data_IF_811501791562
#
_entry.id   IF_811501791562
#
_cell.length_a   1.000
_cell.length_b   1.000
_cell.length_c   1.000
_cell.angle_alpha   90.00
_cell.angle_beta   90.00
_cell.angle_gamma   90.00
#
_symmetry.space_group_name_H-M   'P 1'
#
loop_
_entity.id
_entity.type
_entity.pdbx_description
1 polymer ?
#
# COMPACT_ATOMS: atom_id res chain seq x y z
N UNK A 1 20.29 25.92 -15.58
CA UNK A 1 20.20 26.25 -16.62
C UNK A 1 18.51 26.42 -17.06
N UNK A 2 17.85 27.62 -16.14
CA UNK A 2 17.02 27.95 -16.91
C UNK A 2 16.09 27.28 -17.95
N UNK A 3 14.93 27.08 -18.26
CA UNK A 3 14.15 26.48 -18.79
C UNK A 3 13.20 27.44 -19.56
N UNK A 4 13.18 28.97 -18.28
CA UNK A 4 12.30 30.33 -18.96
C UNK A 4 12.55 30.56 -20.30
N UNK A 5 11.51 30.84 -21.02
CA UNK A 5 12.18 31.36 -22.76
C UNK A 5 12.12 30.23 -23.34
N UNK A 6 12.04 29.33 -23.66
CA UNK A 6 11.91 28.17 -24.65
C UNK A 6 10.49 28.62 -25.59
N UNK A 7 10.22 28.59 -27.15
CA UNK A 7 9.66 28.57 -27.77
C UNK A 7 9.09 27.13 -28.12
N UNK A 8 8.47 26.35 -27.53
CA UNK A 8 8.41 25.01 -28.10
C UNK A 8 7.40 24.41 -29.01
N UNK A 9 7.82 23.97 -30.24
CA UNK A 9 6.68 23.08 -31.02
C UNK A 9 6.25 21.68 -30.63
N UNK A 10 7.68 21.34 -30.22
CA UNK A 10 6.93 19.99 -29.71
C UNK A 10 8.09 19.22 -28.88
N UNK A 11 7.13 18.47 -28.08
CA UNK A 11 8.19 17.70 -26.71
C UNK A 11 7.94 16.42 -26.50
N UNK A 12 8.68 15.67 -26.64
CA UNK A 12 8.50 14.11 -26.21
C UNK A 12 9.14 13.98 -24.23
N UNK A 13 8.24 13.70 -23.47
CA UNK A 13 8.71 13.44 -22.32
C UNK A 13 8.56 12.03 -22.61
N UNK A 14 9.36 11.27 -21.99
CA UNK A 14 9.84 9.82 -22.28
C UNK A 14 9.85 9.24 -20.85
N UNK A 15 9.79 8.07 -20.34
CA UNK A 15 9.66 8.02 -18.98
C UNK A 15 8.78 8.68 -17.57
N UNK A 16 8.01 9.25 -17.94
CA UNK A 16 7.25 10.17 -17.06
C UNK A 16 7.27 9.70 -16.22
N UNK A 17 6.68 8.26 -15.02
CA UNK A 17 6.81 7.54 -14.04
C UNK A 17 7.44 7.77 -13.42
N UNK A 18 8.85 8.00 -13.45
CA UNK A 18 10.26 8.12 -13.35
C UNK A 18 10.95 9.64 -12.94
N UNK A 19 10.14 10.73 -13.43
CA UNK A 19 10.19 12.10 -12.86
C UNK A 19 9.73 12.22 -11.64
N UNK A 20 10.84 12.86 -11.06
CA UNK A 20 10.19 13.15 -9.59
C UNK A 20 9.26 13.93 -9.27
N UNK A 21 8.72 15.15 -10.05
CA UNK A 21 8.24 15.67 -9.58
C UNK A 21 7.39 16.77 -10.94
N UNK A 22 6.52 17.22 -10.97
CA UNK A 22 5.59 17.79 -12.23
C UNK A 22 6.45 18.94 -12.81
N UNK A 23 7.60 19.56 -12.47
CA UNK A 23 8.43 20.69 -12.99
C UNK A 23 8.42 20.54 -14.36
N UNK A 24 9.23 19.78 -14.67
CA UNK A 24 9.58 19.49 -16.03
C UNK A 24 8.43 19.76 -17.46
N UNK A 25 7.25 19.04 -16.61
CA UNK A 25 5.96 19.33 -17.43
C UNK A 25 5.48 20.36 -17.45
N UNK A 26 5.25 21.24 -16.58
CA UNK A 26 4.50 22.53 -16.59
C UNK A 26 5.26 23.38 -17.18
N UNK A 27 6.47 23.05 -16.96
CA UNK A 27 7.62 24.48 -17.89
C UNK A 27 7.49 24.08 -19.51
N UNK A 28 7.22 22.96 -20.31
CA UNK A 28 7.39 22.23 -21.21
C UNK A 28 5.99 22.86 -22.21
N UNK A 29 4.85 22.52 -20.91
CA UNK A 29 3.98 23.10 -21.30
C UNK A 29 3.41 24.38 -21.60
N UNK A 30 3.90 25.80 -20.61
CA UNK A 30 4.19 26.67 -20.76
C UNK A 30 4.70 27.42 -21.87
N UNK A 31 6.08 26.14 -21.98
CA UNK A 31 6.81 26.91 -23.56
C UNK A 31 6.25 27.06 -24.89
N UNK A 32 4.75 26.21 -24.82
CA UNK A 32 4.09 25.89 -25.98
C UNK A 32 3.20 27.17 -26.30
N UNK A 33 2.81 28.47 -25.37
CA UNK A 33 1.91 29.06 -25.14
C UNK A 33 1.88 29.97 -26.70
N UNK A 34 3.60 30.52 -26.92
CA UNK A 34 3.06 31.13 -28.34
C UNK A 34 2.79 30.41 -29.89
N UNK A 35 2.60 29.15 -29.37
CA UNK A 35 2.83 28.63 -30.81
C UNK A 35 0.95 28.09 -30.90
N UNK A 36 0.92 27.77 -32.51
CA UNK A 36 -0.89 27.45 -32.80
C UNK A 36 -1.09 25.89 -32.57
N UNK A 37 -0.28 25.59 -32.72
CA UNK A 37 -0.15 24.48 -32.81
C UNK A 37 0.95 22.93 -32.15
N UNK A 38 0.91 23.63 -30.95
CA UNK A 38 2.33 22.87 -30.18
C UNK A 38 1.46 21.60 -30.22
N UNK A 39 2.49 20.32 -30.13
CA UNK A 39 2.42 19.22 -29.87
C UNK A 39 3.40 18.36 -28.53
N UNK A 40 3.08 17.78 -27.61
CA UNK A 40 3.64 17.20 -25.98
C UNK A 40 3.30 15.62 -26.56
N UNK A 41 4.33 14.92 -26.42
CA UNK A 41 3.93 13.58 -26.38
C UNK A 41 4.70 13.15 -25.52
N UNK A 42 3.53 12.35 -24.38
CA UNK A 42 4.31 11.18 -23.24
C UNK A 42 4.23 9.94 -23.18
N UNK A 43 5.40 8.97 -22.95
CA UNK A 43 5.85 7.87 -23.29
C UNK A 43 6.06 7.53 -21.51
N UNK A 44 5.40 6.52 -20.99
CA UNK A 44 5.49 5.94 -19.94
C UNK A 44 5.26 4.32 -19.93
N UNK A 45 5.38 4.00 -18.76
CA UNK A 45 5.14 2.60 -18.08
C UNK A 45 4.28 3.15 -17.09
N UNK A 46 3.82 2.25 -16.25
CA UNK A 46 2.92 2.64 -14.70
C UNK A 46 3.60 2.61 -14.14
N UNK A 47 3.49 4.00 -13.01
CA UNK A 47 4.42 3.78 -12.05
C UNK A 47 4.12 2.51 -10.61
N UNK A 48 4.70 3.38 -9.48
CA UNK A 48 4.38 3.19 -7.94
C UNK A 48 4.18 4.12 -7.20
N UNK A 49 4.39 5.42 -7.66
CA UNK A 49 3.65 6.57 -7.00
C UNK A 49 2.64 7.03 -7.53
N UNK A 50 1.20 7.15 -7.07
CA UNK A 50 -0.17 7.18 -7.44
C UNK A 50 -0.21 8.53 -6.74
N UNK A 51 0.69 9.47 -6.30
CA UNK A 51 1.07 11.06 -5.92
C UNK A 51 1.69 11.71 -7.30
N UNK A 52 2.22 10.87 -7.88
CA UNK A 52 3.36 11.64 -9.22
C UNK A 52 2.37 12.42 -10.47
N UNK A 53 3.00 13.16 -11.10
CA UNK A 53 2.41 13.92 -12.17
C UNK A 53 1.85 12.77 -13.05
N UNK A 54 2.81 11.63 -13.42
CA UNK A 54 1.84 10.45 -14.03
C UNK A 54 1.13 9.94 -13.92
N UNK A 55 0.65 9.88 -12.53
CA UNK A 55 -0.76 8.74 -11.96
C UNK A 55 -2.32 10.06 -11.94
N UNK A 56 -1.60 11.21 -12.09
CA UNK A 56 -2.34 12.65 -12.28
C UNK A 56 -2.81 12.75 -13.92
N UNK A 57 -1.70 12.65 -14.87
CA UNK A 57 -1.97 12.41 -16.31
C UNK A 57 -2.86 11.24 -16.95
N UNK A 58 -2.51 9.82 -15.99
CA UNK A 58 -3.43 8.44 -16.29
C UNK A 58 -4.57 8.49 -15.62
N UNK A 59 -5.08 8.93 -14.24
CA UNK A 59 -6.34 9.04 -14.66
C UNK A 59 -7.13 10.18 -15.03
N UNK A 60 -6.84 11.21 -15.50
CA UNK A 60 -7.33 12.27 -16.56
C UNK A 60 -7.30 11.76 -17.85
N UNK A 61 -6.36 10.85 -18.36
CA UNK A 61 -6.58 9.81 -19.29
C UNK A 61 -7.28 9.07 -19.46
N UNK A 62 -7.71 8.15 -18.55
CA UNK A 62 -8.60 7.31 -18.68
C UNK A 62 -10.24 7.74 -18.07
N UNK A 63 -10.25 9.05 -17.37
CA UNK A 63 -12.09 9.43 -17.51
C UNK A 63 -12.34 10.39 -18.79
N UNK A 64 -10.99 10.34 -19.47
CA UNK A 64 -11.49 10.90 -21.04
C UNK A 64 -12.10 9.89 -21.43
N UNK A 65 -11.13 8.39 -21.63
CA UNK A 65 -11.69 7.41 -22.96
C UNK A 65 -12.37 6.62 -21.85
N UNK A 66 -12.70 6.69 -20.66
CA UNK A 66 -14.33 6.58 -20.12
C UNK A 66 -15.26 7.66 -20.71
N UNK A 67 -15.37 8.41 -21.56
CA UNK A 67 -16.54 9.73 -21.62
C UNK A 67 -16.73 10.33 -20.21
N UNK A 68 -16.25 10.43 -19.24
CA UNK A 68 -16.32 11.07 -17.74
C UNK A 68 -15.99 12.50 -18.14
N UNK A 69 -15.13 12.63 -19.19
CA UNK A 69 -14.29 13.70 -19.17
C UNK A 69 -14.40 14.16 -20.81
N UNK A 70 -14.89 15.60 -21.15
CA UNK A 70 -14.62 15.39 -22.61
C UNK A 70 -13.81 16.50 -23.05
N UNK A 71 -12.78 16.56 -23.76
CA UNK A 71 -10.98 17.13 -24.33
C UNK A 71 -11.04 16.64 -25.39
N UNK A 72 -11.50 17.01 -26.70
CA UNK A 72 -10.56 16.94 -27.83
C UNK A 72 -9.17 16.76 -27.79
N UNK A 73 -8.70 17.92 -26.89
CA UNK A 73 -7.35 18.00 -27.27
C UNK A 73 -6.02 17.15 -26.84
N UNK A 74 -6.65 16.37 -26.01
CA UNK A 74 -5.93 15.25 -25.64
C UNK A 74 -6.17 13.84 -26.00
N UNK A 75 -4.76 13.51 -26.42
CA UNK A 75 -5.17 11.55 -26.96
C UNK A 75 -4.56 10.80 -26.19
N UNK A 76 -5.60 9.56 -25.91
CA UNK A 76 -5.04 8.63 -25.10
C UNK A 76 -4.53 7.08 -25.31
N UNK A 77 -3.65 6.97 -25.48
CA UNK A 77 -3.63 5.62 -25.64
C UNK A 77 -3.07 4.51 -24.51
N UNK A 78 -3.91 3.67 -23.70
CA UNK A 78 -3.49 3.03 -22.46
C UNK A 78 -3.30 1.48 -22.92
N UNK A 79 -2.09 0.61 -22.74
CA UNK A 79 -2.34 -0.86 -23.07
C UNK A 79 -1.89 -1.65 -22.18
N UNK A 80 -2.71 -1.74 -21.21
CA UNK A 80 -2.67 -2.59 -19.91
C UNK A 80 -3.44 -3.67 -19.22
N UNK A 81 -3.17 -4.17 -18.61
CA UNK A 81 -4.57 -5.55 -18.00
C UNK A 81 -5.35 -4.82 -16.81
N UNK A 82 -6.40 -5.93 -17.34
CA UNK A 82 -7.42 -5.22 -16.86
C UNK A 82 -7.90 -5.69 -15.07
N UNK A 83 -8.22 -4.79 -14.30
CA UNK A 83 -8.39 -5.41 -12.80
C UNK A 83 -8.79 -6.68 -12.09
N UNK A 84 -9.53 -7.17 -13.25
CA UNK A 84 -9.99 -8.77 -12.96
C UNK A 84 -9.07 -9.46 -13.31
N UNK A 85 -8.42 -9.12 -14.20
CA UNK A 85 -7.48 -10.50 -15.07
C UNK A 85 -6.48 -11.00 -14.31
N UNK A 86 -6.10 -12.34 -14.49
CA UNK A 86 -4.79 -12.95 -13.85
C UNK A 86 -3.96 -12.33 -14.56
N UNK A 87 -3.26 -12.32 -13.84
CA UNK A 87 -1.58 -11.00 -14.64
C UNK A 87 -0.82 -12.47 -15.03
N UNK A 88 -1.03 -13.90 -14.66
CA UNK A 88 -0.39 -14.79 -15.53
C UNK A 88 -1.14 -16.17 -16.43
N UNK A 89 -2.22 -15.13 -16.52
CA UNK A 89 -3.09 -15.54 -17.67
C UNK A 89 -2.42 -15.43 -19.08
N UNK A 90 -1.11 -15.80 -19.75
CA UNK A 90 -1.02 -15.72 -20.89
C UNK A 90 -1.34 -14.61 -21.77
N UNK A 91 -2.76 -15.20 -22.13
CA UNK A 91 -3.77 -15.01 -23.17
C UNK A 91 -4.26 -13.69 -22.91
N UNK A 92 -4.38 -13.12 -21.11
CA UNK A 92 -4.41 -11.60 -21.16
C UNK A 92 -3.76 -10.25 -21.52
N UNK A 93 -2.09 -11.34 -21.51
CA UNK A 93 -0.60 -10.62 -21.94
C UNK A 93 -0.59 -9.44 -23.02
N UNK A 94 -1.74 -9.87 -24.11
CA UNK A 94 -1.62 -9.25 -25.47
C UNK A 94 -2.39 -7.96 -25.27
N UNK A 95 -3.11 -7.34 -24.09
CA UNK A 95 -3.63 -6.22 -23.83
C UNK A 95 -2.92 -5.15 -23.34
N UNK A 96 -1.65 -5.62 -22.72
CA UNK A 96 -0.92 -4.87 -21.94
C UNK A 96 0.56 -4.79 -23.30
N UNK A 97 0.84 -5.88 -24.19
CA UNK A 97 1.58 -6.08 -24.89
C UNK A 97 1.08 -6.08 -26.53
N UNK A 98 1.00 -4.96 -27.12
CA UNK A 98 0.60 -4.41 -27.96
C UNK A 98 0.76 -4.91 -29.40
N UNK A 99 2.77 -5.03 -29.37
CA UNK A 99 3.52 -5.34 -30.14
C UNK A 99 3.79 -7.07 -29.39
N UNK A 100 3.09 -8.11 -29.16
CA UNK A 100 3.72 -8.96 -28.70
C UNK A 100 3.42 -10.41 -29.82
N UNK A 101 4.79 -10.84 -29.68
CA UNK A 101 5.01 -11.91 -31.17
C UNK A 101 6.03 -10.73 -31.93
N UNK A 102 5.49 -9.77 -32.26
CA UNK A 102 6.91 -8.48 -32.88
C UNK A 102 7.90 -8.59 -32.18
N UNK A 103 8.04 -7.00 -31.86
CA UNK A 103 9.32 -6.67 -30.71
C UNK A 103 9.26 -7.36 -29.31
N UNK A 104 7.67 -7.94 -28.42
CA UNK A 104 7.79 -8.30 -27.12
C UNK A 104 7.77 -10.03 -27.71
N UNK A 105 8.74 -10.98 -26.90
CA UNK A 105 8.82 -12.09 -27.24
C UNK A 105 8.09 -13.03 -26.59
N UNK A 106 7.20 -13.87 -26.72
CA UNK A 106 6.47 -14.71 -25.71
C UNK A 106 7.18 -15.42 -24.76
N UNK A 107 8.51 -15.72 -24.95
CA UNK A 107 8.97 -16.65 -24.41
C UNK A 107 10.05 -16.08 -23.36
N UNK A 108 10.25 -14.68 -23.57
CA UNK A 108 10.35 -14.35 -22.59
C UNK A 108 10.01 -13.35 -21.70
N UNK A 109 8.51 -13.24 -21.87
CA UNK A 109 7.52 -12.96 -20.95
C UNK A 109 7.47 -14.01 -20.17
N UNK A 110 7.08 -15.03 -20.57
CA UNK A 110 6.79 -16.87 -20.17
C UNK A 110 7.71 -16.44 -19.02
N UNK A 111 9.43 -16.06 -19.49
CA UNK A 111 10.03 -16.69 -17.88
C UNK A 111 10.20 -15.49 -17.22
N UNK A 112 10.29 -14.44 -17.70
CA UNK A 112 9.80 -13.33 -16.69
C UNK A 112 8.72 -13.54 -15.52
N UNK A 113 7.52 -13.94 -16.07
CA UNK A 113 6.67 -14.27 -15.19
C UNK A 113 6.76 -15.80 -14.13
N UNK A 114 7.11 -16.57 -14.84
CA UNK A 114 7.64 -17.82 -14.02
C UNK A 114 8.55 -17.40 -12.94
N UNK A 115 9.68 -16.77 -13.10
CA UNK A 115 10.42 -16.40 -12.10
C UNK A 115 9.65 -15.39 -10.98
N UNK A 116 8.88 -14.02 -11.80
CA UNK A 116 7.88 -13.32 -10.62
C UNK A 116 6.75 -13.97 -9.86
N UNK A 117 6.07 -15.35 -10.25
CA UNK A 117 5.61 -15.75 -9.48
C UNK A 117 5.99 -16.35 -8.16
N UNK A 118 7.46 -16.39 -8.45
CA UNK A 118 8.42 -17.04 -7.31
C UNK A 118 9.02 -16.09 -6.33
N UNK A 119 9.02 -15.11 -7.00
CA UNK A 119 9.61 -13.83 -5.49
C UNK A 119 8.67 -12.42 -5.90
N UNK A 120 8.36 -12.39 -4.70
CA UNK A 120 7.67 -11.23 -4.14
C UNK A 120 7.79 -10.10 -4.62
N UNK A 121 9.02 -9.32 -4.82
CA UNK A 121 9.53 -8.27 -5.26
C UNK A 121 10.39 -8.23 -6.69
N UNK A 122 9.88 -9.68 -7.79
CA UNK A 122 9.82 -9.47 -9.30
C UNK A 122 8.24 -9.71 -9.28
N UNK A 123 7.23 -9.95 -8.55
CA UNK A 123 6.35 -9.67 -8.91
C UNK A 123 5.86 -8.31 -9.38
N UNK A 124 5.94 -7.68 -8.88
CA UNK A 124 5.56 -6.28 -8.72
C UNK A 124 5.98 -5.28 -10.12
N UNK A 125 7.67 -5.91 -9.67
CA UNK A 125 8.40 -5.56 -11.05
C UNK A 125 8.09 -5.89 -12.48
N UNK A 126 7.44 -7.29 -12.34
CA UNK A 126 7.10 -7.76 -13.86
C UNK A 126 5.38 -6.95 -13.94
N UNK A 127 4.21 -7.40 -13.19
CA UNK A 127 3.43 -6.92 -13.20
C UNK A 127 3.35 -5.14 -13.71
N UNK A 128 4.17 -4.14 -13.08
CA UNK A 128 4.49 -3.17 -13.56
C UNK A 128 4.98 -2.98 -15.21
N UNK A 129 6.30 -3.64 -14.94
CA UNK A 129 6.68 -3.14 -16.72
C UNK A 129 6.83 -3.78 -17.58
N UNK A 130 5.85 -5.59 -17.28
CA UNK A 130 5.06 -6.01 -18.76
C UNK A 130 3.70 -5.88 -18.61
N UNK A 131 2.81 -5.55 -17.48
CA UNK A 131 1.55 -5.50 -17.86
C UNK A 131 0.94 -4.68 -17.37
N UNK A 132 1.70 -3.52 -17.12
CA UNK A 132 1.20 -1.69 -17.58
C UNK A 132 0.30 -1.45 -16.37
N UNK A 133 0.65 -2.04 -15.01
CA UNK A 133 -0.36 -2.24 -13.80
C UNK A 133 0.31 -1.11 -12.91
N UNK A 134 -0.43 -0.41 -12.52
CA UNK A 134 -0.33 0.14 -11.37
C UNK A 134 -0.22 -0.43 -9.84
N UNK A 135 1.09 -0.83 -9.30
CA UNK A 135 1.76 -1.21 -8.35
C UNK A 135 1.73 -0.27 -6.94
N UNK A 136 1.03 -0.68 -6.20
CA UNK A 136 2.09 0.01 -4.79
C UNK A 136 2.97 -0.56 -4.32
N UNK A 137 3.97 0.51 -4.66
CA UNK A 137 5.50 -0.34 -3.71
C UNK A 137 5.47 -0.90 -2.31
N UNK A 138 4.19 -2.26 -1.98
CA UNK A 138 4.91 -2.52 -0.84
C UNK A 138 5.13 -3.83 -1.43
N UNK A 139 6.76 -3.77 -1.09
CA UNK A 139 7.42 -5.17 -0.21
C UNK A 139 6.73 -5.74 0.42
N UNK A 140 5.52 -6.38 -0.08
CA UNK A 140 5.11 -7.32 0.66
C UNK A 140 6.07 -8.71 1.49
N UNK A 141 6.37 -8.11 2.65
CA UNK A 141 7.61 -8.61 3.47
C UNK A 141 7.09 -10.27 4.05
N UNK A 142 5.53 -10.98 4.04
CA UNK A 142 4.90 -11.78 3.81
C UNK A 142 3.91 -11.97 2.38
N UNK A 143 4.21 -13.43 1.71
CA UNK A 143 3.56 -13.47 0.58
C UNK A 143 2.12 -14.00 1.34
N UNK A 144 0.43 -13.42 0.67
CA UNK A 144 -0.16 -13.48 1.79
C UNK A 144 -0.88 -15.06 1.64
N UNK A 145 -0.06 -15.92 0.23
CA UNK A 145 -1.01 -17.21 0.46
C UNK A 145 -0.41 -17.79 1.14
N UNK A 146 0.67 -17.66 1.72
CA UNK A 146 1.76 -18.09 2.75
C UNK A 146 0.97 -17.89 3.92
N UNK A 147 1.16 -16.48 4.10
CA UNK A 147 0.16 -16.03 5.47
C UNK A 147 -1.26 -17.34 5.55
N UNK A 148 -2.00 -17.17 4.52
CA UNK A 148 -3.40 -17.44 4.86
C UNK A 148 -3.08 -19.16 5.12
N UNK A 149 -2.30 -19.91 4.28
CA UNK A 149 -1.88 -21.49 4.87
C UNK A 149 -1.31 -21.29 5.97
N UNK A 150 -0.88 -20.56 6.59
CA UNK A 150 -0.45 -20.59 8.22
C UNK A 150 -1.64 -19.99 9.01
N UNK A 151 -2.91 -19.95 8.78
CA UNK A 151 -3.93 -19.72 9.14
C UNK A 151 -4.19 -20.81 10.19
N UNK A 152 -4.39 -21.01 11.86
CA UNK A 152 -4.48 -21.86 12.42
C UNK A 152 -5.94 -21.68 12.67
N UNK A 153 -6.78 -22.58 13.54
CA UNK A 153 -8.20 -22.22 14.18
C UNK A 153 -8.06 -20.85 15.23
N UNK A 154 -9.42 -20.06 15.34
CA UNK A 154 -9.70 -19.30 16.23
C UNK A 154 -9.48 -19.91 17.68
N UNK A 155 -8.53 -18.89 18.53
CA UNK A 155 -8.62 -19.25 19.82
C UNK A 155 -9.25 -18.25 20.70
N UNK A 156 -9.94 -18.12 21.75
CA UNK A 156 -10.08 -17.55 22.47
C UNK A 156 -9.44 -16.72 23.44
N UNK A 157 -9.61 -16.27 24.15
CA UNK A 157 -9.12 -15.76 25.43
C UNK A 157 -9.22 -16.64 26.56
N UNK A 158 -9.94 -17.37 27.12
CA UNK A 158 -10.43 -18.55 27.80
C UNK A 158 -9.37 -19.70 27.79
N UNK A 159 -9.23 -20.01 26.43
CA UNK A 159 -8.17 -21.02 25.98
C UNK A 159 -6.59 -20.52 26.40
N UNK A 160 -6.47 -19.19 26.52
CA UNK A 160 -5.28 -18.51 26.56
C UNK A 160 -4.81 -18.42 27.55
N UNK A 161 -5.83 -18.69 29.09
CA UNK A 161 -5.61 -17.92 30.52
C UNK A 161 -4.81 -19.06 30.89
N UNK A 162 -4.06 -18.16 31.87
CA UNK A 162 -2.47 -18.70 32.22
C UNK A 162 -1.69 -19.31 31.13
N UNK A 163 -1.20 -19.50 30.43
CA UNK A 163 -0.30 -19.60 29.32
C UNK A 163 0.60 -19.01 29.57
N UNK A 164 1.88 -19.25 28.92
CA UNK A 164 3.08 -18.44 28.63
C UNK A 164 2.74 -17.55 26.99
N UNK A 165 3.33 -16.56 28.04
CA UNK A 165 3.07 -15.45 26.48
C UNK A 165 4.45 -14.41 27.03
N UNK A 166 4.36 -13.73 25.51
CA UNK A 166 5.33 -12.76 25.17
C UNK A 166 4.72 -11.49 24.49
N UNK A 167 5.25 -9.88 25.46
CA UNK A 167 3.71 -9.57 24.49
C UNK A 167 4.52 -8.08 23.48
N UNK A 168 4.39 -7.02 22.43
CA UNK A 168 4.53 -6.81 21.98
C UNK A 168 4.03 -5.41 21.96
N UNK A 169 3.98 -4.28 21.98
CA UNK A 169 3.76 -3.24 22.42
C UNK A 169 4.12 -2.02 21.24
N UNK A 170 3.20 -1.68 20.38
CA UNK A 170 3.50 -0.58 19.37
C UNK A 170 2.56 0.28 19.54
N UNK A 171 2.83 1.56 20.03
CA UNK A 171 2.10 2.99 20.78
C UNK A 171 2.42 3.98 19.21
N UNK A 172 1.14 4.50 18.91
CA UNK A 172 0.85 5.97 18.33
C UNK A 172 0.12 6.54 19.11
N UNK A 173 0.06 7.89 18.53
CA UNK A 173 0.20 9.29 19.19
C UNK A 173 -1.07 9.63 18.57
N UNK A 174 -1.25 10.28 17.63
CA UNK A 174 -2.30 11.09 16.94
C UNK A 174 -3.11 10.39 15.86
N UNK A 175 -2.75 10.00 14.76
CA UNK A 175 -2.83 9.42 13.36
C UNK A 175 -3.20 7.79 13.47
N UNK A 176 -2.48 6.95 13.79
CA UNK A 176 -1.93 5.61 13.53
C UNK A 176 -2.66 4.61 14.67
N UNK A 177 -2.87 3.67 14.60
CA UNK A 177 -3.49 2.86 15.65
C UNK A 177 -2.27 2.13 16.42
N UNK A 178 -2.57 2.16 17.86
CA UNK A 178 -1.93 1.30 19.03
C UNK A 178 -2.00 0.05 18.59
N UNK A 179 -0.77 -0.40 19.20
CA UNK A 179 -0.99 -2.52 18.97
C UNK A 179 -0.32 -3.16 20.02
N UNK A 180 -1.32 -3.93 20.83
CA UNK A 180 -0.65 -4.40 21.49
C UNK A 180 -0.82 -6.25 21.17
N UNK A 181 -0.20 -6.74 20.55
CA UNK A 181 -0.06 -8.65 20.61
C UNK A 181 0.72 -9.21 21.83
N UNK A 182 -0.22 -10.02 22.28
CA UNK A 182 0.82 -11.24 22.81
C UNK A 182 0.49 -12.69 22.11
N UNK A 183 1.78 -13.02 22.06
CA UNK A 183 2.16 -14.12 21.24
C UNK A 183 2.09 -15.53 22.30
N UNK A 184 1.85 -16.86 22.18
CA UNK A 184 1.54 -17.71 22.99
C UNK A 184 2.16 -19.49 22.16
N UNK A 185 3.11 -19.36 22.03
CA UNK A 185 3.89 -20.68 21.91
C UNK A 185 3.23 -22.06 22.42
N UNK A 186 2.75 -22.54 21.74
CA UNK A 186 2.07 -24.05 22.14
C UNK A 186 3.20 -25.40 22.86
N UNK A 187 2.56 -26.14 23.35
CA UNK A 187 3.49 -26.85 24.40
C UNK A 187 4.11 -28.01 22.94
N UNK A 188 2.79 -28.51 22.35
CA UNK A 188 3.10 -29.69 21.79
C UNK A 188 3.97 -29.45 20.20
N UNK A 189 4.08 -27.59 19.94
CA UNK A 189 5.33 -27.49 19.19
C UNK A 189 5.63 -25.59 19.62
N UNK A 190 6.50 -25.30 19.79
CA UNK A 190 7.06 -24.14 20.14
C UNK A 190 7.26 -23.05 18.42
N UNK A 191 7.22 -23.87 17.63
CA UNK A 191 7.08 -22.99 15.90
C UNK A 191 5.60 -22.64 15.99
N UNK A 192 4.91 -23.35 16.57
CA UNK A 192 3.11 -22.80 15.99
C UNK A 192 2.65 -22.01 17.39
N UNK A 193 2.23 -21.01 16.93
CA UNK A 193 1.89 -19.84 17.53
C UNK A 193 -0.01 -19.35 17.51
N UNK A 194 0.07 -19.15 18.92
CA UNK A 194 -1.34 -18.88 19.27
C UNK A 194 -1.06 -16.74 19.37
N UNK A 195 -1.94 -16.27 18.38
CA UNK A 195 -1.66 -14.64 19.04
C UNK A 195 -3.34 -13.96 19.30
N UNK A 196 -3.19 -13.72 20.61
CA UNK A 196 -4.41 -12.57 21.11
C UNK A 196 -3.51 -11.05 20.32
N UNK A 197 -4.73 -10.19 20.10
CA UNK A 197 -4.43 -8.78 19.40
C UNK A 197 -5.44 -8.14 19.76
N UNK A 198 -5.17 -7.03 20.46
CA UNK A 198 -5.63 -5.92 20.93
C UNK A 198 -5.27 -4.42 20.12
N UNK A 199 -6.31 -3.86 19.08
CA UNK A 199 -5.84 -2.00 19.17
C UNK A 199 -7.09 -1.26 19.37
N UNK A 200 -6.41 -0.12 19.28
CA UNK A 200 -6.55 1.12 19.63
C UNK A 200 -6.86 2.54 18.73
N UNK A 201 -7.78 3.45 18.58
CA UNK A 201 -7.30 4.57 17.88
C UNK A 201 -8.27 5.39 19.09
N UNK A 202 -7.98 6.44 18.96
CA UNK A 202 -8.62 7.69 19.26
C UNK A 202 -9.93 7.93 18.07
N UNK A 203 -11.04 8.09 19.37
CA UNK A 203 -12.34 8.19 18.15
C UNK A 203 -12.55 9.55 17.51
N UNK A 204 -12.01 10.57 17.64
CA UNK A 204 -11.47 11.44 16.64
C UNK A 204 -11.50 10.88 15.20
N UNK A 205 -10.56 9.89 15.17
CA UNK A 205 -9.80 9.25 13.84
C UNK A 205 -11.28 8.58 12.83
N UNK A 206 -12.32 8.55 13.79
CA UNK A 206 -13.38 7.83 13.10
C UNK A 206 -14.31 8.44 12.41
N UNK A 207 -14.19 10.19 12.54
CA UNK A 207 -14.81 11.18 11.72
C UNK A 207 -13.69 12.11 10.95
N UNK A 208 -12.51 11.79 11.14
CA UNK A 208 -11.97 12.84 10.12
C UNK A 208 -11.83 12.61 9.05
N UNK A 209 -12.26 13.66 8.33
CA UNK A 209 -12.33 13.68 6.37
C UNK A 209 -10.93 13.54 6.51
N UNK A 210 -9.71 13.87 6.89
CA UNK A 210 -8.22 14.27 6.38
C UNK A 210 -7.91 12.28 6.29
N UNK A 211 -8.78 11.16 7.69
CA UNK A 211 -8.31 10.14 7.96
C UNK A 211 -8.86 9.72 6.52
N UNK A 212 -8.15 8.84 5.59
CA UNK A 212 -8.13 7.93 4.68
C UNK A 212 -8.91 6.67 4.98
N UNK A 213 -8.46 6.36 6.16
CA UNK A 213 -9.12 4.72 6.74
C UNK A 213 -10.29 5.06 7.68
N UNK A 214 -11.23 6.11 7.45
CA UNK A 214 -12.38 6.54 8.14
C UNK A 214 -12.95 5.36 8.53
N UNK A 215 -13.69 4.81 7.21
CA UNK A 215 -14.60 3.65 6.93
C UNK A 215 -14.33 2.88 7.15
N UNK A 216 -13.01 2.42 7.02
CA UNK A 216 -12.04 0.70 7.60
C UNK A 216 -12.69 0.67 9.49
N UNK A 217 -11.63 2.05 9.90
CA UNK A 217 -12.40 1.60 11.50
C UNK A 217 -13.03 1.90 12.02
N UNK A 218 -14.30 2.61 11.13
CA UNK A 218 -15.81 2.67 11.78
C UNK A 218 -15.87 0.83 11.67
N UNK A 219 -15.73 0.13 10.52
CA UNK A 219 -16.07 -1.46 10.00
C UNK A 219 -15.80 -2.19 11.85
N UNK A 220 -14.58 -1.83 11.64
CA UNK A 220 -13.69 -3.02 12.56
C UNK A 220 -14.09 -2.40 13.92
N UNK A 221 -13.68 -1.26 14.09
CA UNK A 221 -14.98 -0.53 15.57
C UNK A 221 -16.26 -1.49 15.82
N UNK A 222 -17.18 -1.20 14.86
CA UNK A 222 -18.29 -1.56 14.94
C UNK A 222 -17.88 -3.26 15.42
N UNK A 223 -17.37 -4.00 14.05
CA UNK A 223 -16.78 -5.62 14.92
C UNK A 223 -16.53 -5.85 15.62
N UNK A 224 -15.81 -5.22 16.62
CA UNK A 224 -14.90 -5.51 17.81
C UNK A 224 -13.62 -5.50 18.11
N UNK A 225 -13.07 -5.41 16.28
CA UNK A 225 -12.24 -5.69 15.93
C UNK A 225 -10.74 -4.40 16.55
N UNK A 226 -11.61 -3.00 16.83
CA UNK A 226 -10.55 -2.27 17.25
C UNK A 226 -11.33 -1.48 17.92
N UNK A 227 -10.72 -0.68 19.19
CA UNK A 227 -11.49 -0.57 20.33
C UNK A 227 -11.01 0.85 20.48
N UNK A 228 -11.87 1.69 20.67
CA UNK A 228 -11.70 3.50 20.67
C UNK A 228 -11.53 4.03 21.98
N UNK A 229 -10.88 4.93 21.96
CA UNK A 229 -9.81 5.86 23.09
C UNK A 229 -11.32 7.18 23.16
N UNK A 230 -11.46 7.45 23.97
CA UNK A 230 -12.65 9.07 24.26
C UNK A 230 -11.18 10.57 23.31
N UNK A 231 -11.08 10.87 22.94
CA UNK A 231 -10.47 12.28 22.72
C UNK A 231 -10.14 11.92 21.19
N UNK A 232 -9.07 12.56 20.81
CA UNK A 232 -7.99 13.09 19.83
C UNK A 232 -6.77 12.59 19.90
N UNK A 233 -6.59 11.94 20.77
CA UNK A 233 -5.20 11.25 21.43
C UNK A 233 -5.61 9.59 21.89
N UNK A 234 -4.85 8.52 21.39
CA UNK A 234 -4.87 7.32 22.17
C UNK A 234 -4.41 7.68 24.19
N UNK A 235 -4.99 7.26 24.72
CA UNK A 235 -5.10 7.06 26.53
C UNK A 235 -3.78 6.26 26.57
N UNK A 236 -2.94 6.38 26.93
CA UNK A 236 -1.72 5.46 27.64
C UNK A 236 -2.31 5.20 28.55
N UNK A 237 -2.78 5.97 29.23
CA UNK A 237 -3.12 5.20 30.87
C UNK A 237 -4.34 3.95 30.58
N UNK A 238 -5.15 4.60 29.68
CA UNK A 238 -6.26 3.23 29.45
C UNK A 238 -5.18 2.22 28.60
N UNK A 239 -4.42 2.11 27.48
CA UNK A 239 -4.10 1.21 27.29
C UNK A 239 -2.77 0.48 28.18
N UNK A 240 -2.23 1.13 29.23
CA UNK A 240 -1.24 0.47 30.26
C UNK A 240 -2.36 -0.46 31.06
N UNK A 241 -3.45 -0.07 31.48
CA UNK A 241 -4.41 -0.75 31.97
C UNK A 241 -5.19 -2.15 31.58
N UNK A 242 -5.17 -2.19 30.06
CA UNK A 242 -5.03 -3.27 29.52
C UNK A 242 -4.12 -3.85 29.63
N UNK A 243 -2.98 -3.64 29.12
CA UNK A 243 -2.06 -4.58 28.79
C UNK A 243 -1.36 -5.23 30.70
N UNK A 244 -1.91 -4.44 32.00
CA UNK A 244 -1.81 -5.07 32.98
C UNK A 244 -2.45 -6.57 33.55
N UNK A 245 -4.43 -5.69 33.07
CA UNK A 245 -4.73 -6.67 32.80
C UNK A 245 -4.65 -7.88 32.09
N UNK A 246 -4.24 -7.85 31.23
CA UNK A 246 -3.86 -9.06 30.56
C UNK A 246 -2.77 -9.55 31.26
N UNK A 247 -1.62 -9.03 31.68
CA UNK A 247 -0.46 -9.54 32.20
C UNK A 247 -0.67 -9.96 33.35
N UNK A 248 -1.83 -9.94 34.33
CA UNK A 248 -2.70 -10.55 35.45
C UNK A 248 -3.12 -11.59 34.60
N UNK A 249 -4.05 -12.02 34.03
CA UNK A 249 -5.01 -12.99 33.37
C UNK A 249 -3.78 -13.89 32.64
N UNK A 250 -3.06 -14.02 32.12
CA UNK A 250 -2.00 -14.78 31.42
C UNK A 250 -0.61 -14.71 31.50
N UNK A 251 0.55 -15.42 31.66
CA UNK A 251 1.76 -15.70 31.99
C UNK A 251 2.89 -14.65 31.31
N UNK A 252 2.47 -13.66 31.26
CA UNK A 252 3.41 -12.91 30.55
C UNK A 252 4.99 -12.67 30.94
N UNK A 253 6.23 -13.31 30.06
CA UNK A 253 7.29 -13.65 30.60
C UNK A 253 7.94 -11.87 30.20
N UNK A 254 7.67 -11.44 29.09
CA UNK A 254 8.46 -10.36 28.37
C UNK A 254 7.99 -9.64 27.45
N UNK A 255 8.10 -8.51 27.78
CA UNK A 255 7.21 -7.29 27.00
C UNK A 255 8.62 -6.35 26.26
N UNK A 256 8.43 -6.17 25.10
CA UNK A 256 8.47 -5.17 24.18
C UNK A 256 7.76 -4.24 23.73
N UNK A 257 8.48 -2.44 24.02
CA UNK A 257 8.24 -1.53 22.81
C UNK A 257 8.68 -1.01 21.92
N UNK A 258 8.45 -0.48 21.32
CA UNK A 258 9.15 0.45 20.78
C UNK A 258 9.51 1.82 21.46
N UNK A 259 10.85 1.93 21.11
CA UNK A 259 11.18 2.69 21.55
C UNK A 259 11.43 4.05 20.99
N UNK A 260 10.58 4.95 19.57
CA UNK A 260 10.77 5.89 19.39
C UNK A 260 9.91 6.54 19.46
N UNK A 261 8.91 6.31 20.26
CA UNK A 261 8.29 7.96 20.48
C UNK A 261 7.93 7.53 22.60
N UNK A 262 8.46 7.91 23.22
CA UNK A 262 8.38 7.86 24.85
C UNK A 262 7.92 6.54 25.98
N UNK A 263 8.94 5.54 25.35
CA UNK A 263 9.21 4.31 26.22
C UNK A 263 9.87 4.44 27.78
N UNK A 264 10.50 5.74 27.80
CA UNK A 264 10.87 6.06 29.76
C UNK A 264 9.91 5.49 30.64
N UNK A 265 8.87 6.27 30.43
CA UNK A 265 7.83 5.68 31.42
C UNK A 265 7.13 4.29 31.95
N UNK A 266 7.12 3.80 31.02
CA UNK A 266 6.22 2.30 30.89
C UNK A 266 7.36 1.29 31.73
N UNK A 267 8.67 1.31 31.42
CA UNK A 267 9.45 0.40 31.61
C UNK A 267 9.98 0.44 32.97
N UNK A 268 9.48 1.08 33.80
CA UNK A 268 10.43 1.26 35.19
C UNK A 268 9.33 0.98 36.50
N UNK A 269 8.24 0.06 36.06
CA UNK A 269 7.35 -0.23 37.01
C UNK A 269 6.88 -1.80 36.95
#
# INVERSE_FOLDING_TARGET
NTMDGLNVHGAIIDELHAHRNRRVVDVLETATGARRQPLICEITTAGSDQTSICYEHHEYARQILEGTIDDDTWFAYIACLDEEDDWLDEAAWVKANPNLGVSVKLDSLRRTAHKAKRLPAAQNAFRRLHLNEWTQQTDRWIDLDLWDENAGDPVTEEDLKGRECYGGLDLSSVSDITAWLMVFPRAEDPEELDILARFWCPGAQLGDPLNKYADQYRAWARDGFLQVTPGDAVDYGFVRQCVLEDAAQFNLRDLNVDRLFQGYQLSQS
#
